data_IF_060658176495
#
_entry.id   IF_060658176495
#
_cell.length_a   1.000
_cell.length_b   1.000
_cell.length_c   1.000
_cell.angle_alpha   90.00
_cell.angle_beta   90.00
_cell.angle_gamma   90.00
#
_symmetry.space_group_name_H-M   'P 1'
#
loop_
_entity.id
_entity.type
_entity.pdbx_description
1 polymer ?
#
# COMPACT_ATOMS: atom_id res chain seq x y z
N UNK A 1 -40.15 21.95 -30.30
CA UNK A 1 -38.84 21.71 -30.46
C UNK A 1 -38.29 21.93 -29.28
N UNK A 2 -37.48 20.79 -28.73
CA UNK A 2 -36.92 20.78 -27.81
C UNK A 2 -35.33 21.11 -27.63
N UNK A 3 -35.11 21.94 -27.35
CA UNK A 3 -32.93 22.46 -27.57
C UNK A 3 -32.64 21.55 -26.46
N UNK A 4 -31.51 20.88 -26.98
CA UNK A 4 -31.01 19.84 -26.14
C UNK A 4 -29.80 20.82 -25.46
N UNK A 5 -29.98 21.16 -24.55
CA UNK A 5 -28.20 21.55 -23.78
C UNK A 5 -27.37 20.68 -23.98
N UNK A 6 -25.97 21.57 -24.89
CA UNK A 6 -24.94 20.95 -24.84
C UNK A 6 -24.23 21.06 -23.74
N UNK A 7 -23.70 20.07 -22.91
CA UNK A 7 -22.74 20.21 -21.79
C UNK A 7 -21.28 20.14 -22.13
N UNK A 8 -20.26 20.99 -21.80
CA UNK A 8 -19.08 21.32 -22.54
C UNK A 8 -18.51 20.03 -22.08
N UNK A 9 -17.11 19.22 -22.63
CA UNK A 9 -15.84 18.17 -22.22
C UNK A 9 -15.37 18.56 -21.88
N UNK A 10 -14.93 18.30 -20.38
CA UNK A 10 -13.83 18.87 -20.08
C UNK A 10 -13.06 18.61 -20.84
N UNK A 11 -11.90 19.85 -20.22
CA UNK A 11 -10.78 19.91 -20.82
C UNK A 11 -9.87 19.11 -19.81
N UNK A 12 -8.68 18.22 -20.56
CA UNK A 12 -7.71 17.09 -19.80
C UNK A 12 -6.94 18.05 -18.35
N UNK A 13 -6.50 19.11 -18.84
CA UNK A 13 -6.40 19.73 -17.12
C UNK A 13 -7.68 20.37 -16.15
N UNK A 14 -8.59 20.23 -16.74
CA UNK A 14 -9.89 20.22 -15.80
C UNK A 14 -9.97 18.80 -14.97
N UNK A 15 -10.12 18.14 -15.72
CA UNK A 15 -10.06 16.25 -14.87
C UNK A 15 -8.77 16.03 -14.30
N UNK A 16 -7.88 16.60 -14.32
CA UNK A 16 -6.35 16.47 -13.84
C UNK A 16 -7.07 17.42 -12.66
N UNK A 17 -7.13 18.61 -12.45
CA UNK A 17 -7.72 19.42 -11.56
C UNK A 17 -8.78 19.06 -10.61
N UNK A 18 -9.74 18.32 -11.01
CA UNK A 18 -10.56 17.64 -10.44
C UNK A 18 -10.38 16.34 -9.60
N UNK A 19 -9.63 15.17 -10.19
CA UNK A 19 -8.83 14.28 -9.61
C UNK A 19 -7.68 14.75 -8.73
N UNK A 20 -7.22 15.71 -8.57
CA UNK A 20 -6.39 16.36 -7.36
C UNK A 20 -7.06 17.09 -6.25
N UNK A 21 -8.12 17.66 -6.51
CA UNK A 21 -9.16 17.75 -5.65
C UNK A 21 -9.55 16.83 -4.69
N UNK A 22 -10.65 15.66 -5.64
CA UNK A 22 -10.90 14.64 -5.18
C UNK A 22 -10.07 13.81 -4.03
N UNK A 23 -8.45 13.80 -4.57
CA UNK A 23 -7.05 13.20 -4.06
C UNK A 23 -7.32 14.10 -2.72
N UNK A 24 -7.16 15.20 -2.69
CA UNK A 24 -7.32 16.11 -1.61
C UNK A 24 -8.10 16.17 -0.22
N UNK A 25 -9.38 15.90 -1.14
CA UNK A 25 -10.66 15.79 -0.01
C UNK A 25 -10.48 14.54 0.50
N UNK A 26 -10.05 13.79 0.06
CA UNK A 26 -9.77 12.38 0.82
C UNK A 26 -8.64 12.46 1.50
N UNK A 27 -8.00 13.40 1.56
CA UNK A 27 -7.09 13.65 2.81
C UNK A 27 -7.35 14.24 3.57
N UNK A 28 -8.93 14.59 3.51
CA UNK A 28 -9.55 15.36 4.61
C UNK A 28 -10.23 14.33 5.84
N UNK A 29 -10.35 13.21 5.15
CA UNK A 29 -11.56 12.31 5.86
C UNK A 29 -10.35 11.77 7.11
N UNK A 30 -10.42 12.45 8.56
CA UNK A 30 -9.96 11.88 9.57
C UNK A 30 -10.65 10.36 10.02
N UNK A 31 -11.24 9.79 9.27
CA UNK A 31 -11.34 8.68 9.43
C UNK A 31 -10.00 7.72 8.72
N UNK A 32 -9.30 7.72 7.88
CA UNK A 32 -8.09 7.33 7.56
C UNK A 32 -7.76 6.94 8.66
N UNK A 33 -8.10 6.30 10.14
CA UNK A 33 -7.22 5.88 11.09
C UNK A 33 -5.52 5.67 10.31
N UNK A 34 -4.36 5.94 10.69
CA UNK A 34 -3.19 5.85 10.61
C UNK A 34 -3.04 4.17 10.80
N UNK A 35 -3.81 3.58 9.60
CA UNK A 35 -3.55 1.68 10.13
C UNK A 35 -2.13 1.37 10.84
N UNK A 36 -1.45 2.31 10.10
CA UNK A 36 0.79 1.50 10.80
C UNK A 36 0.46 2.08 12.05
N UNK A 37 0.08 3.34 12.95
CA UNK A 37 -0.10 3.80 14.18
C UNK A 37 -0.81 3.24 14.60
N UNK A 38 -1.79 2.42 14.47
CA UNK A 38 -2.86 1.51 15.23
C UNK A 38 -2.24 0.45 15.33
N UNK A 39 -1.55 -0.26 14.28
CA UNK A 39 -1.06 -1.56 13.99
C UNK A 39 0.42 -1.41 15.17
N UNK A 40 1.51 -0.41 15.39
CA UNK A 40 2.29 -0.50 15.77
C UNK A 40 1.89 -0.34 17.08
N UNK A 41 1.08 0.31 17.77
CA UNK A 41 0.47 0.72 18.89
C UNK A 41 -0.28 -0.60 19.54
N UNK A 42 -1.37 -1.61 18.78
CA UNK A 42 -1.84 -2.51 19.30
C UNK A 42 -1.72 -3.79 19.32
N UNK A 43 -0.55 -3.84 17.67
CA UNK A 43 -0.10 -5.16 17.32
C UNK A 43 0.99 -5.10 16.86
N UNK A 44 2.40 -4.78 17.18
CA UNK A 44 3.86 -4.70 17.01
C UNK A 44 4.27 -5.75 16.54
N UNK A 45 4.21 -7.12 16.88
CA UNK A 45 4.62 -8.46 16.26
C UNK A 45 3.76 -8.87 14.94
N UNK A 46 2.45 -8.10 14.50
CA UNK A 46 1.87 -8.63 13.22
C UNK A 46 2.84 -8.15 12.23
N UNK A 47 3.41 -7.37 11.82
CA UNK A 47 4.60 -6.80 10.76
C UNK A 47 5.59 -7.66 10.93
N UNK A 48 6.33 -8.33 12.17
CA UNK A 48 7.12 -9.65 12.05
C UNK A 48 6.45 -10.32 11.37
N UNK A 49 5.29 -11.44 12.00
CA UNK A 49 4.72 -12.67 11.60
C UNK A 49 4.23 -11.59 9.80
N UNK A 50 3.67 -10.83 9.49
CA UNK A 50 4.06 -10.60 8.20
C UNK A 50 4.91 -10.97 7.03
N UNK A 51 5.93 -10.48 7.41
CA UNK A 51 7.18 -10.80 7.10
C UNK A 51 7.55 -12.60 7.43
N UNK A 52 7.25 -13.38 8.13
CA UNK A 52 7.53 -14.57 8.49
C UNK A 52 6.92 -15.52 7.25
N UNK A 53 5.31 -15.06 7.38
CA UNK A 53 4.41 -15.61 6.27
C UNK A 53 4.88 -15.29 5.20
N UNK A 54 5.47 -14.57 4.22
CA UNK A 54 5.97 -14.07 3.13
C UNK A 54 7.20 -14.93 3.01
N UNK A 55 8.60 -15.32 4.14
CA UNK A 55 9.00 -16.05 3.92
C UNK A 55 9.45 -17.60 3.92
N UNK A 56 7.75 -17.94 4.35
CA UNK A 56 7.07 -19.59 4.53
C UNK A 56 7.21 -19.95 2.92
N UNK A 57 6.61 -18.85 2.01
CA UNK A 57 6.48 -19.22 0.54
C UNK A 57 7.68 -19.40 -0.36
N UNK A 58 7.68 -20.80 -1.10
CA UNK A 58 8.61 -20.85 -1.96
C UNK A 58 9.01 -19.90 -2.95
N UNK A 59 10.03 -19.10 -3.27
CA UNK A 59 10.48 -18.42 -4.46
C UNK A 59 10.62 -16.93 -3.68
N UNK A 60 10.35 -17.22 -2.30
CA UNK A 60 10.42 -15.82 -1.53
C UNK A 60 11.50 -15.60 -0.21
N UNK A 61 12.66 -15.83 -0.58
CA UNK A 61 13.72 -15.70 -0.01
C UNK A 61 13.54 -14.14 0.80
N UNK A 62 14.71 -14.03 1.50
CA UNK A 62 15.15 -12.77 1.84
C UNK A 62 15.42 -11.38 1.27
N UNK A 63 16.82 -12.05 -0.27
CA UNK A 63 16.81 -10.91 -1.11
C UNK A 63 15.67 -10.56 -2.22
N UNK A 64 14.84 -11.97 -2.04
CA UNK A 64 13.55 -11.73 -3.02
C UNK A 64 12.26 -10.80 -2.34
N UNK A 65 12.10 -10.99 -0.99
CA UNK A 65 11.43 -9.62 -0.31
C UNK A 65 11.90 -8.45 -0.38
N UNK A 66 13.45 -8.47 -0.23
CA UNK A 66 14.00 -7.17 -0.03
C UNK A 66 13.67 -6.84 -1.44
N UNK A 67 14.10 -7.50 -2.93
CA UNK A 67 14.41 -6.74 -3.76
C UNK A 67 12.32 -6.29 -4.50
N UNK A 68 11.48 -6.75 -4.06
CA UNK A 68 10.17 -7.12 -4.43
C UNK A 68 9.54 -5.50 -3.18
N UNK A 69 10.32 -5.27 -2.17
CA UNK A 69 9.70 -4.36 -1.55
C UNK A 69 10.77 -2.87 -1.96
N UNK A 70 11.91 -2.90 -3.06
CA UNK A 70 12.82 -1.75 -3.15
C UNK A 70 13.39 -1.30 -2.17
N UNK A 71 13.83 -2.45 -1.14
CA UNK A 71 14.35 -2.29 0.49
C UNK A 71 16.01 -3.01 0.70
N UNK A 72 16.52 -2.59 0.95
CA UNK A 72 18.17 -3.59 1.21
C UNK A 72 18.41 -4.37 2.16
N UNK A 73 18.72 -5.41 1.97
CA UNK A 73 18.42 -6.92 2.82
C UNK A 73 18.65 -6.43 3.93
N UNK A 74 19.64 -5.67 4.20
CA UNK A 74 19.77 -5.69 6.02
C UNK A 74 18.59 -5.32 6.81
N UNK A 75 18.18 -4.61 6.06
CA UNK A 75 16.68 -3.82 7.12
C UNK A 75 15.46 -5.54 6.91
N UNK A 76 15.67 -6.16 6.15
CA UNK A 76 14.52 -7.13 5.91
C UNK A 76 15.38 -8.30 7.08
N UNK A 77 16.48 -8.57 6.96
CA UNK A 77 17.15 -9.93 7.71
C UNK A 77 16.98 -8.85 9.43
N UNK A 78 17.24 -7.37 9.63
CA UNK A 78 17.27 -6.49 10.97
C UNK A 78 15.38 -7.23 11.18
N UNK A 79 14.33 -7.05 10.52
CA UNK A 79 13.11 -7.06 10.70
C UNK A 79 12.17 -8.45 11.04
N UNK A 80 13.52 -10.04 10.42
CA UNK A 80 13.42 -10.65 10.43
C UNK A 80 14.13 -11.07 11.98
N UNK A 81 15.05 -10.28 12.59
CA UNK A 81 15.34 -10.65 14.05
C UNK A 81 14.21 -10.36 15.26
N UNK A 82 13.51 -9.50 14.58
CA UNK A 82 12.50 -8.86 15.56
C UNK A 82 12.97 -7.36 15.62
N UNK A 83 13.71 -6.68 14.75
CA UNK A 83 13.80 -5.12 15.08
C UNK A 83 13.02 -4.63 14.73
N UNK A 84 11.95 -4.21 15.47
CA UNK A 84 10.86 -3.64 14.81
C UNK A 84 10.97 -1.68 15.10
N UNK A 85 12.26 -1.60 15.61
CA UNK A 85 12.47 0.13 15.62
C UNK A 85 12.26 0.36 14.27
N UNK A 86 13.36 0.09 13.08
CA UNK A 86 13.43 0.44 12.08
C UNK A 86 12.41 0.89 11.05
N UNK A 87 10.75 0.46 11.37
CA UNK A 87 9.68 0.14 10.88
C UNK A 87 9.43 1.82 10.71
N UNK A 88 9.08 2.05 9.76
CA UNK A 88 8.44 3.30 9.20
C UNK A 88 7.15 2.60 8.48
N UNK A 89 6.22 4.24 8.33
CA UNK A 89 4.74 3.57 7.62
C UNK A 89 4.71 3.05 6.26
N UNK A 90 6.20 3.46 5.42
CA UNK A 90 6.48 4.03 3.77
C UNK A 90 6.99 1.61 4.06
N UNK A 91 7.97 2.08 5.30
CA UNK A 91 8.06 0.21 5.14
C UNK A 91 7.13 -0.41 5.62
N UNK A 92 6.02 -0.75 6.31
CA UNK A 92 5.02 -1.25 6.86
C UNK A 92 3.46 -1.14 5.37
N UNK A 93 3.86 -0.23 4.55
CA UNK A 93 2.76 -0.41 3.55
C UNK A 93 3.16 -1.16 2.36
N UNK A 94 4.59 -1.23 2.07
CA UNK A 94 5.44 -2.29 1.45
C UNK A 94 5.34 -3.23 2.01
N UNK A 95 5.86 -3.73 2.55
CA UNK A 95 5.10 -5.24 3.08
C UNK A 95 3.88 -5.53 3.23
N UNK A 96 2.94 -4.72 3.71
CA UNK A 96 1.14 -5.18 3.74
C UNK A 96 0.98 -5.03 2.37
N UNK A 97 1.33 -4.51 1.52
CA UNK A 97 1.58 -4.21 0.08
C UNK A 97 1.80 -5.78 -0.63
N UNK A 98 3.09 -6.18 -0.75
CA UNK A 98 3.41 -7.33 -0.69
C UNK A 98 3.02 -8.86 -0.13
N UNK A 99 2.48 -8.75 0.99
CA UNK A 99 1.62 -9.61 1.60
C UNK A 99 0.62 -9.69 0.99
N UNK A 100 -0.68 -9.14 0.91
CA UNK A 100 -2.24 -8.80 0.04
C UNK A 100 -1.80 -9.64 -1.42
N UNK A 101 -0.50 -8.94 -2.22
CA UNK A 101 -0.77 -9.72 -3.39
C UNK A 101 -0.43 -11.24 -3.24
N UNK A 102 0.23 -11.94 -2.32
CA UNK A 102 0.69 -13.19 -2.25
C UNK A 102 -0.23 -13.76 -1.87
N UNK A 103 -0.93 -13.62 -0.72
CA UNK A 103 -1.94 -14.29 -0.07
C UNK A 103 -3.61 -13.26 0.28
N UNK A 104 -3.65 -12.48 -0.35
CA UNK A 104 -4.82 -11.87 -0.61
C UNK A 104 -5.88 -11.95 -2.08
N UNK A 105 -4.57 -12.25 -2.88
CA UNK A 105 -5.20 -12.43 -4.50
C UNK A 105 -6.08 -11.01 -5.08
N UNK A 106 -5.51 -10.02 -4.20
CA UNK A 106 -6.03 -8.78 -4.81
C UNK A 106 -5.80 -7.84 -5.61
N UNK A 107 -5.10 -8.43 -6.72
CA UNK A 107 -4.27 -7.94 -8.12
C UNK A 107 -4.27 -8.83 -9.24
N UNK A 108 -5.67 -9.62 -9.20
CA UNK A 108 -6.31 -9.85 -10.44
C UNK A 108 -6.61 -9.42 -10.95
N UNK A 109 -6.47 -8.00 -11.91
CA UNK A 109 -7.03 -7.10 -12.83
C UNK A 109 -7.13 -7.89 -13.88
N UNK A 110 -8.43 -8.46 -14.34
CA UNK A 110 -8.51 -8.94 -15.56
C UNK A 110 -9.01 -7.42 -16.12
N UNK A 111 -8.17 -7.47 -17.13
CA UNK A 111 -8.72 -6.27 -18.02
C UNK A 111 -9.87 -6.94 -19.17
N UNK A 112 -10.91 -7.04 -19.25
CA UNK A 112 -12.06 -7.45 -20.24
C UNK A 112 -11.60 -6.74 -21.82
#
# INVERSE_FOLDING_TARGET
>A
MEKKKYKPRSSYRQREKNNLRTLVDFKKHNHFVDLFSKVREESPRLIEYLLHDLLSVEGYSENEIAFALGLPLHLIRQLSAGDLTIINRDIFLALFSLYARVFCGWCSYHPV
#
